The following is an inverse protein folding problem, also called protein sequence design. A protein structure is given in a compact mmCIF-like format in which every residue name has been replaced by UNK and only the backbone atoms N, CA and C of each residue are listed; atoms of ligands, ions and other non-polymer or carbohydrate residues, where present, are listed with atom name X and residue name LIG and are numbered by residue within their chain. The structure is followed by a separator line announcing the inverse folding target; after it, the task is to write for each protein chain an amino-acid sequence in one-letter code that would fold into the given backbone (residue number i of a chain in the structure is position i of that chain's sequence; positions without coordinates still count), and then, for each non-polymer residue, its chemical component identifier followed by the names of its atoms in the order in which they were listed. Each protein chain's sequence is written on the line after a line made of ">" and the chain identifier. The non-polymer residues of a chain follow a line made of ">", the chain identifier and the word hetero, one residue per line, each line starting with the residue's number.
data_IF_950102631147
#
_entry.id   IF_950102631147
#
_cell.length_a   1.000
_cell.length_b   1.000
_cell.length_c   1.000
_cell.angle_alpha   90.00
_cell.angle_beta   90.00
_cell.angle_gamma   90.00
#
_symmetry.space_group_name_H-M   'P 1'
#
loop_
_entity.id
_entity.type
_entity.pdbx_description
1 polymer ?
#
# COMPACT_ATOMS: atom_id res chain seq x y z
N UNK A 1 30.91 -30.37 -5.04
CA UNK A 1 29.59 -29.21 -6.12
C UNK A 1 28.40 -29.34 -4.80
N UNK A 2 28.35 -28.28 -4.24
CA UNK A 2 27.25 -28.42 -3.48
C UNK A 2 26.91 -27.00 -2.79
N UNK A 3 26.87 -26.35 -3.33
CA UNK A 3 26.23 -24.50 -3.05
C UNK A 3 25.54 -24.18 -3.97
N UNK A 4 24.35 -24.85 -4.50
CA UNK A 4 23.45 -24.21 -5.30
C UNK A 4 22.01 -24.70 -4.29
N UNK A 5 22.31 -24.45 -3.27
CA UNK A 5 20.91 -24.84 -2.18
C UNK A 5 20.71 -23.32 -1.43
N UNK A 6 20.82 -22.13 -1.97
CA UNK A 6 19.91 -20.94 -1.52
C UNK A 6 20.23 -19.42 -2.40
N UNK A 7 18.98 -19.91 -3.00
CA UNK A 7 18.49 -18.88 -3.41
C UNK A 7 17.28 -19.29 -3.88
N UNK A 8 16.24 -19.95 -3.44
CA UNK A 8 14.88 -19.70 -2.76
C UNK A 8 13.98 -19.51 -1.79
N UNK A 9 14.44 -17.94 -1.45
CA UNK A 9 14.40 -16.97 -0.31
C UNK A 9 14.05 -15.99 -1.41
N UNK A 10 14.31 -15.71 -2.33
CA UNK A 10 14.14 -13.96 -2.65
C UNK A 10 13.54 -13.99 -4.13
N UNK A 11 12.57 -14.38 -4.67
CA UNK A 11 11.65 -14.05 -5.62
C UNK A 11 11.46 -14.15 -6.82
N UNK A 12 11.66 -15.44 -7.19
CA UNK A 12 11.04 -16.11 -8.20
C UNK A 12 10.02 -17.20 -7.90
N UNK A 13 8.72 -17.15 -7.18
CA UNK A 13 7.77 -17.52 -8.18
C UNK A 13 7.66 -16.65 -9.63
N UNK A 14 8.14 -17.91 -10.41
CA UNK A 14 7.94 -17.32 -11.69
C UNK A 14 6.31 -17.37 -12.24
N UNK A 15 5.56 -17.76 -11.02
CA UNK A 15 3.93 -17.68 -11.25
C UNK A 15 2.99 -16.57 -10.80
N UNK A 16 3.98 -15.52 -9.92
CA UNK A 16 3.50 -14.70 -9.71
C UNK A 16 3.82 -13.34 -9.96
N UNK A 17 2.88 -12.43 -10.88
CA UNK A 17 3.15 -11.00 -11.04
C UNK A 17 2.72 -10.38 -10.09
N UNK A 18 3.68 -9.91 -9.49
CA UNK A 18 3.81 -8.91 -8.33
C UNK A 18 3.28 -7.79 -8.84
N UNK A 19 3.58 -7.41 -9.93
CA UNK A 19 2.77 -5.73 -10.65
C UNK A 19 0.77 -5.97 -10.85
N UNK A 20 0.34 -7.08 -10.96
CA UNK A 20 -1.03 -7.47 -10.99
C UNK A 20 -1.27 -7.23 -9.47
N UNK A 21 -0.09 -8.38 -8.87
CA UNK A 21 -0.94 -8.10 -7.36
C UNK A 21 -1.05 -7.45 -6.33
N UNK A 22 0.31 -5.93 -6.89
CA UNK A 22 0.10 -4.76 -6.50
C UNK A 22 -1.50 -4.09 -6.91
N UNK A 23 -1.72 -3.85 -8.33
CA UNK A 23 -2.63 -3.38 -8.35
C UNK A 23 -4.28 -3.90 -7.84
N UNK A 24 -4.20 -5.27 -7.25
CA UNK A 24 -5.40 -5.37 -6.57
C UNK A 24 -5.63 -4.84 -4.85
N UNK A 25 -4.37 -4.98 -4.71
CA UNK A 25 -4.65 -4.75 -3.38
C UNK A 25 -5.45 -3.57 -2.76
N UNK A 26 -6.41 -3.54 -2.07
CA UNK A 26 -7.30 -2.79 -1.10
C UNK A 26 -7.51 -2.74 -0.30
N UNK A 27 -7.87 -1.77 0.66
CA UNK A 27 -7.85 -1.41 1.98
C UNK A 27 -9.09 -2.36 2.36
N UNK A 28 -9.42 -3.33 3.41
CA UNK A 28 -10.22 -4.49 3.99
C UNK A 28 -10.20 -3.96 5.26
N UNK A 29 -9.11 -4.14 6.01
CA UNK A 29 -8.54 -3.71 7.73
C UNK A 29 -8.65 -2.15 7.60
N UNK A 30 -7.58 -2.09 8.43
CA UNK A 30 -7.07 -0.77 9.28
C UNK A 30 -6.60 -0.43 8.02
N UNK A 31 -5.72 0.69 8.47
CA UNK A 31 -4.63 1.30 7.34
C UNK A 31 -3.16 0.98 7.31
N UNK A 32 -2.96 0.45 8.68
CA UNK A 32 -1.62 -0.01 9.24
C UNK A 32 -1.47 -1.28 8.30
N UNK A 33 -2.61 -2.53 8.56
CA UNK A 33 -2.58 -3.78 7.83
C UNK A 33 -2.60 -3.47 6.29
N UNK A 34 -3.28 -2.32 5.79
CA UNK A 34 -3.27 -2.23 4.35
C UNK A 34 -1.84 -1.71 4.06
N UNK A 35 -0.83 -0.70 5.34
CA UNK A 35 0.64 -0.57 4.83
C UNK A 35 1.28 -1.56 4.36
N UNK A 36 1.21 -2.47 5.80
CA UNK A 36 2.36 -3.90 5.60
C UNK A 36 2.09 -4.60 4.37
N UNK A 37 0.39 -4.78 4.24
CA UNK A 37 0.63 -5.53 2.75
C UNK A 37 1.16 -4.68 0.93
N UNK A 38 1.16 -3.35 1.12
CA UNK A 38 1.33 -2.76 0.22
C UNK A 38 2.85 -2.39 0.32
N UNK A 39 3.65 -2.59 1.45
CA UNK A 39 5.39 -2.11 1.33
C UNK A 39 5.55 -3.88 0.97
N UNK A 40 5.34 -4.17 1.22
CA UNK A 40 5.79 -5.87 1.20
C UNK A 40 5.60 -6.55 -0.17
N UNK A 41 4.65 -5.86 -0.88
CA UNK A 41 4.05 -6.21 -2.55
C UNK A 41 5.13 -4.87 -3.05
N UNK A 42 5.26 -3.94 -2.91
CA UNK A 42 5.91 -2.90 -3.56
C UNK A 42 7.31 -2.44 -3.72
N UNK A 43 8.06 -3.55 -2.63
CA UNK A 43 9.65 -4.16 -2.42
C UNK A 43 9.72 -4.79 -2.86
N UNK A 44 8.78 -6.13 -3.78
CA UNK A 44 9.27 -6.94 -4.91
C UNK A 44 9.04 -6.55 -6.29
N UNK A 45 8.23 -5.65 -6.40
CA UNK A 45 7.74 -5.17 -7.84
C UNK A 45 8.98 -4.10 -8.52
N UNK A 46 9.72 -4.05 -9.68
CA UNK A 46 10.36 -3.38 -10.07
C UNK A 46 10.06 -2.70 -11.50
N UNK A 47 10.57 -1.46 -11.37
CA UNK A 47 10.26 -0.96 -12.86
C UNK A 47 8.37 0.09 -12.56
N UNK A 48 7.80 0.56 -11.93
CA UNK A 48 7.45 1.44 -11.36
C UNK A 48 7.83 2.49 -10.62
N UNK A 49 7.35 3.88 -11.65
CA UNK A 49 7.77 4.86 -11.31
C UNK A 49 7.19 4.75 -9.78
N UNK A 50 7.50 6.18 -9.17
CA UNK A 50 6.91 6.83 -7.57
C UNK A 50 5.65 7.24 -7.89
N UNK A 51 5.23 8.13 -9.08
CA UNK A 51 4.07 8.57 -9.25
C UNK A 51 3.06 7.18 -9.57
N UNK A 52 3.18 6.21 -9.90
CA UNK A 52 2.83 5.24 -10.07
C UNK A 52 2.15 4.24 -9.19
N UNK A 53 3.03 4.12 -7.97
CA UNK A 53 3.04 3.91 -6.77
C UNK A 53 1.87 4.65 -6.01
N UNK A 54 2.30 5.95 -6.31
CA UNK A 54 1.37 6.82 -5.33
C UNK A 54 -0.44 6.86 -6.33
N UNK A 55 -0.57 6.64 -7.23
CA UNK A 55 -1.69 6.18 -8.05
C UNK A 55 -2.27 5.34 -7.23
N UNK A 56 -1.46 3.80 -7.45
CA UNK A 56 -1.99 2.27 -7.09
C UNK A 56 -2.51 2.55 -5.42
N UNK A 57 -1.61 3.37 -4.90
CA UNK A 57 -1.80 3.68 -3.14
C UNK A 57 -3.38 4.14 -3.26
N UNK A 58 -3.31 5.28 -4.09
CA UNK A 58 -4.86 6.46 -3.96
C UNK A 58 -5.86 5.61 -4.62
N UNK A 59 -5.79 4.89 -5.34
CA UNK A 59 -7.01 4.38 -5.59
C UNK A 59 -7.70 2.89 -5.15
N UNK A 60 -6.68 2.14 -4.18
CA UNK A 60 -7.04 1.17 -3.47
C UNK A 60 -7.73 1.09 -2.02
N UNK A 61 -7.93 3.09 -1.75
CA UNK A 61 -8.15 3.03 -0.61
C UNK A 61 -9.71 3.17 -0.38
N UNK A 62 -10.04 3.17 0.67
CA UNK A 62 -12.23 3.91 1.04
C UNK A 62 -12.23 5.34 0.37
N UNK A 63 -12.94 5.88 -0.37
CA UNK A 63 -13.30 6.66 -1.30
C UNK A 63 -13.40 8.20 -0.06
N UNK A 64 -13.87 8.00 0.79
CA UNK A 64 -13.30 8.99 2.35
C UNK A 64 -12.14 9.60 2.66
N UNK A 65 -11.22 8.57 2.16
CA UNK A 65 -9.38 8.60 2.52
C UNK A 65 -8.95 9.16 1.47
N UNK A 66 -9.69 8.91 0.20
CA UNK A 66 -8.87 9.18 -1.35
C UNK A 66 -8.82 10.79 -1.34
N UNK A 67 -9.84 11.47 -1.04
CA UNK A 67 -9.86 12.74 -0.74
C UNK A 67 -8.83 13.70 -0.18
N UNK A 68 -9.33 13.60 0.88
CA UNK A 68 -7.74 13.90 1.51
C UNK A 68 -6.55 13.62 1.56
N UNK A 69 -6.38 12.67 0.55
CA UNK A 69 -4.76 12.54 0.32
C UNK A 69 -4.52 13.16 -1.34
N UNK A 70 -5.57 13.21 -1.60
CA UNK A 70 -5.23 14.54 -3.06
C UNK A 70 -4.79 15.16 -2.90
N UNK A 71 -5.76 16.26 -2.06
CA UNK A 71 -6.11 17.50 -1.99
C UNK A 71 -4.22 17.76 -1.53
N UNK A 72 -3.28 16.84 -0.79
CA UNK A 72 -2.35 17.24 -0.47
C UNK A 72 -1.36 17.07 -0.98
N UNK A 73 -1.73 16.44 -2.51
CA UNK A 73 -0.52 16.31 -3.83
C UNK A 73 0.49 15.30 -3.38
N UNK A 74 0.86 14.50 -2.98
CA UNK A 74 1.69 13.69 -2.10
C UNK A 74 2.94 12.86 -3.66
N UNK A 75 4.39 13.57 -2.82
CA UNK A 75 5.46 13.32 -3.78
C UNK A 75 6.25 12.11 -2.97
N UNK A 76 5.81 11.15 -2.07
CA UNK A 76 6.38 10.37 -1.23
C UNK A 76 5.12 9.41 -0.69
N UNK A 77 5.28 7.79 -1.01
CA UNK A 77 3.75 6.87 -0.18
C UNK A 77 3.82 7.10 1.20
N UNK A 78 5.41 7.30 1.30
CA UNK A 78 5.05 7.34 2.95
C UNK A 78 4.24 8.09 3.40
N UNK A 79 4.23 9.58 3.29
CA UNK A 79 3.65 10.80 3.38
C UNK A 79 1.74 10.09 2.98
N UNK A 80 1.75 9.58 2.44
CA UNK A 80 0.36 9.24 1.79
C UNK A 80 -0.32 8.61 3.23
N UNK A 81 0.63 7.35 3.59
CA UNK A 81 0.37 6.42 4.56
C UNK A 81 -0.15 7.50 5.96
N UNK A 82 0.74 7.99 6.26
CA UNK A 82 0.71 9.25 7.31
C UNK A 82 -0.47 10.12 7.23
N UNK A 83 -0.63 10.42 5.87
CA UNK A 83 -2.34 11.42 6.28
C UNK A 83 -3.43 10.38 6.31
N UNK A 84 -3.27 8.89 5.68
CA UNK A 84 -4.42 7.79 5.69
C UNK A 84 -4.50 7.83 6.96
N UNK A 85 -3.15 7.26 8.11
CA UNK A 85 -3.87 7.36 9.58
C UNK A 85 -4.14 8.25 9.83
N UNK A 86 -4.05 9.37 9.97
CA UNK A 86 -4.46 10.58 10.63
C UNK A 86 -6.11 10.70 10.34
N UNK A 87 -6.10 10.50 8.86
CA UNK A 87 -8.13 10.82 8.31
C UNK A 87 -8.64 9.18 8.99
N UNK A 88 -8.28 7.63 9.38
CA UNK A 88 -8.73 6.82 9.96
C UNK A 88 -9.05 7.41 11.23
N UNK A 89 -7.89 8.16 11.83
CA UNK A 89 -8.11 8.20 13.35
C UNK A 89 -9.78 8.89 13.56
N UNK A 90 -9.37 10.43 13.06
CA UNK A 90 -10.57 11.10 12.73
C UNK A 90 -11.77 10.49 12.81
N UNK A 91 -11.83 9.59 11.70
CA UNK A 91 -13.02 8.93 11.16
C UNK A 91 -13.86 7.97 12.19
N UNK A 92 -12.83 7.11 13.13
CA UNK A 92 -12.67 6.63 14.44
C UNK A 92 -13.31 7.47 15.30
N UNK A 93 -12.76 8.48 15.39
CA UNK A 93 -13.13 9.59 16.65
C UNK A 93 -14.63 9.93 16.72
N UNK A 94 -14.75 10.75 15.46
CA UNK A 94 -16.03 11.08 14.52
C UNK A 94 -17.42 10.07 14.89
N UNK A 95 -16.90 8.67 14.61
CA UNK A 95 -17.80 7.79 14.41
C UNK A 95 -18.24 7.53 16.55
N UNK A 96 -16.86 7.54 17.18
CA UNK A 96 -17.35 6.96 18.86
C UNK A 96 -18.22 8.46 19.84
N UNK A 97 -17.92 9.61 18.90
CA UNK A 97 -18.90 10.59 19.75
C UNK A 97 -20.13 10.81 19.31
N UNK A 98 -20.09 10.54 18.03
CA UNK A 98 -21.83 10.50 17.44
C UNK A 98 -22.85 9.05 17.57
N UNK A 99 -22.06 8.29 18.48
CA UNK A 99 -23.02 6.86 18.72
C UNK A 99 -23.48 7.43 20.30
#
# INVERSE_FOLDING_TARGET
>A
QLVAVMTIRFGLSIYVDYNAELSKISQKGSVVEYQEQFEETSNVVRGWPVEALIGAFVSSRKEELQIEVQALRPFIVHFCFAVARMAEEKHRHFISVNR
#
